data_IF_369565286259
#
_entry.id   IF_369565286259
#
_cell.length_a   1.000
_cell.length_b   1.000
_cell.length_c   1.000
_cell.angle_alpha   90.00
_cell.angle_beta   90.00
_cell.angle_gamma   90.00
#
_symmetry.space_group_name_H-M   'P 1'
#
loop_
_entity.id
_entity.type
_entity.pdbx_description
1 polymer ?
#
# COMPACT_ATOMS: atom_id res chain seq x y z
N UNK A 1 24.09 -16.74 -22.20
CA UNK A 1 24.10 -17.15 -20.74
C UNK A 1 25.18 -18.27 -20.52
N UNK A 2 26.35 -17.83 -20.14
CA UNK A 2 27.62 -18.69 -19.61
C UNK A 2 27.06 -18.99 -17.88
N UNK A 3 27.13 -20.67 -17.73
CA UNK A 3 27.06 -21.01 -16.94
C UNK A 3 28.55 -21.44 -15.95
N UNK A 4 28.72 -21.38 -14.67
CA UNK A 4 29.80 -21.05 -14.33
C UNK A 4 29.00 -22.10 -12.86
N UNK A 5 30.68 -23.13 -12.19
CA UNK A 5 30.62 -23.82 -11.01
C UNK A 5 31.00 -23.76 -10.18
N UNK A 6 30.87 -23.70 -9.18
CA UNK A 6 32.15 -23.46 -8.12
C UNK A 6 32.51 -25.22 -7.66
N UNK A 7 33.54 -25.56 -7.91
CA UNK A 7 34.09 -27.19 -7.39
C UNK A 7 35.31 -27.01 -6.42
N UNK A 8 35.37 -27.96 -5.90
CA UNK A 8 36.05 -28.20 -4.74
C UNK A 8 37.35 -28.91 -5.26
N UNK A 9 38.68 -28.71 -5.32
CA UNK A 9 39.15 -29.51 -5.60
C UNK A 9 39.95 -30.42 -4.44
N UNK A 10 41.32 -31.11 -4.58
CA UNK A 10 41.75 -32.25 -4.14
C UNK A 10 42.47 -31.81 -2.23
N UNK A 11 42.66 -29.76 -2.52
CA UNK A 11 43.83 -29.84 -1.71
C UNK A 11 42.75 -28.75 -0.60
N UNK A 12 41.07 -29.27 -0.96
CA UNK A 12 40.74 -28.36 -0.16
C UNK A 12 40.22 -27.32 -0.93
N UNK A 13 40.92 -26.38 -1.41
CA UNK A 13 40.69 -25.03 -2.25
C UNK A 13 39.11 -25.08 -3.63
N UNK A 14 38.79 -23.85 -3.69
CA UNK A 14 37.71 -23.51 -4.62
C UNK A 14 38.05 -23.46 -5.80
N UNK A 15 37.41 -23.51 -7.12
CA UNK A 15 37.61 -23.25 -8.37
C UNK A 15 36.51 -22.74 -9.15
N UNK A 16 36.67 -21.65 -9.56
CA UNK A 16 35.46 -21.68 -10.65
C UNK A 16 35.80 -21.80 -11.78
N UNK A 17 34.61 -23.02 -12.61
CA UNK A 17 34.84 -23.46 -13.55
C UNK A 17 33.65 -23.40 -14.87
N UNK A 18 34.01 -23.25 -15.72
CA UNK A 18 33.37 -23.25 -16.65
C UNK A 18 32.17 -24.32 -16.41
N UNK A 19 30.75 -24.71 -17.51
CA UNK A 19 30.20 -25.66 -17.99
C UNK A 19 31.11 -26.73 -18.66
N UNK A 20 32.10 -26.28 -19.27
CA UNK A 20 33.24 -27.46 -20.06
C UNK A 20 34.34 -27.84 -19.07
N UNK A 21 34.60 -27.53 -17.69
CA UNK A 21 35.22 -27.83 -16.75
C UNK A 21 37.07 -27.77 -17.02
N UNK A 22 36.79 -26.38 -17.91
CA UNK A 22 37.86 -25.06 -18.10
C UNK A 22 37.67 -24.07 -16.61
N UNK A 23 39.06 -24.02 -16.16
CA UNK A 23 39.37 -23.36 -15.12
C UNK A 23 39.64 -21.72 -15.91
N UNK A 24 38.11 -20.79 -14.71
CA UNK A 24 37.87 -19.77 -15.13
C UNK A 24 38.79 -18.45 -13.91
N UNK A 25 39.22 -18.95 -12.93
CA UNK A 25 38.86 -18.03 -11.67
C UNK A 25 39.76 -19.03 -10.80
N UNK A 26 41.16 -18.63 -10.47
CA UNK A 26 42.21 -19.10 -9.34
C UNK A 26 41.41 -20.02 -8.29
N UNK A 27 42.28 -20.42 -7.49
CA UNK A 27 41.98 -21.36 -6.19
C UNK A 27 41.33 -20.58 -5.38
N UNK A 28 40.70 -20.39 -4.87
CA UNK A 28 39.89 -19.72 -3.22
C UNK A 28 40.20 -20.44 -2.30
N UNK A 29 40.67 -20.03 -1.73
CA UNK A 29 40.99 -20.56 0.03
C UNK A 29 39.94 -20.93 0.64
N UNK A 30 38.50 -19.84 0.49
CA UNK A 30 37.41 -19.89 1.16
C UNK A 30 35.87 -20.18 0.00
N UNK A 31 35.22 -20.75 0.56
CA UNK A 31 33.82 -20.95 -0.40
C UNK A 31 33.33 -19.98 -0.86
N UNK A 32 33.11 -18.95 0.36
CA UNK A 32 32.37 -16.92 0.26
C UNK A 32 33.41 -16.44 -0.84
N UNK A 33 34.80 -16.75 -0.95
CA UNK A 33 35.79 -15.65 -1.69
C UNK A 33 35.12 -16.26 -2.97
N UNK A 34 35.24 -17.52 -3.90
CA UNK A 34 34.60 -18.25 -4.48
C UNK A 34 33.10 -18.02 -4.97
N UNK A 35 32.20 -17.49 -4.08
CA UNK A 35 30.58 -16.71 -4.65
C UNK A 35 31.47 -15.68 -4.92
N UNK A 36 31.85 -14.89 -4.31
CA UNK A 36 32.18 -13.74 -4.62
C UNK A 36 32.88 -13.20 -5.90
N UNK A 37 33.79 -14.21 -5.93
CA UNK A 37 34.12 -13.73 -7.74
C UNK A 37 33.39 -13.99 -8.82
N UNK A 38 32.42 -15.43 -8.72
CA UNK A 38 31.25 -15.21 -8.88
C UNK A 38 30.27 -14.32 -9.26
N UNK A 39 30.26 -13.85 -8.79
CA UNK A 39 29.16 -12.71 -8.64
C UNK A 39 29.74 -11.20 -9.19
N UNK A 40 30.50 -11.20 -8.71
CA UNK A 40 31.73 -10.34 -10.05
C UNK A 40 31.61 -10.27 -11.03
N UNK A 41 31.98 -11.71 -11.68
CA UNK A 41 31.98 -12.09 -13.11
C UNK A 41 30.69 -11.97 -14.10
N UNK A 42 29.52 -12.50 -13.23
CA UNK A 42 28.33 -12.44 -13.61
C UNK A 42 27.76 -11.25 -13.84
N UNK A 43 27.79 -10.06 -12.88
CA UNK A 43 27.95 -8.73 -13.21
C UNK A 43 28.49 -7.93 -14.22
N UNK A 44 29.93 -8.53 -14.43
CA UNK A 44 30.94 -7.95 -14.98
C UNK A 44 30.24 -8.09 -16.74
N UNK A 45 29.98 -9.64 -16.89
CA UNK A 45 28.86 -10.11 -18.38
C UNK A 45 27.38 -9.45 -18.34
N UNK A 46 27.15 -8.83 -16.99
CA UNK A 46 25.81 -7.97 -17.39
C UNK A 46 25.65 -6.60 -17.61
N UNK A 47 26.79 -6.08 -17.21
CA UNK A 47 27.24 -4.71 -17.49
C UNK A 47 27.67 -4.36 -18.95
N UNK A 48 26.46 -3.71 -19.61
CA UNK A 48 26.64 -3.26 -20.89
C UNK A 48 27.38 -1.72 -20.21
N UNK A 49 28.18 -0.75 -21.09
CA UNK A 49 28.96 0.23 -20.89
C UNK A 49 28.66 1.10 -20.57
N UNK A 50 27.49 1.60 -19.78
CA UNK A 50 26.89 2.82 -19.38
C UNK A 50 28.03 3.87 -20.23
N UNK A 51 27.49 4.15 -20.99
CA UNK A 51 27.75 6.00 -21.01
C UNK A 51 26.93 6.79 -19.61
N UNK A 52 28.43 6.97 -19.34
CA UNK A 52 28.15 8.11 -18.07
C UNK A 52 28.27 9.33 -18.46
N UNK A 53 26.67 10.28 -18.93
CA UNK A 53 26.96 11.25 -18.98
C UNK A 53 26.48 11.96 -17.66
N UNK A 54 27.67 12.56 -17.19
CA UNK A 54 27.90 13.54 -16.07
C UNK A 54 28.67 14.47 -16.58
N UNK A 55 28.06 15.71 -16.86
CA UNK A 55 28.98 16.90 -16.98
C UNK A 55 28.00 18.04 -16.20
N UNK A 56 27.92 17.84 -14.70
CA UNK A 56 27.07 19.26 -14.13
C UNK A 56 28.88 20.13 -13.78
N UNK A 57 28.59 21.63 -14.06
CA UNK A 57 29.88 22.31 -13.87
C UNK A 57 29.53 23.05 -12.52
N UNK A 58 30.96 23.42 -11.83
CA UNK A 58 31.27 22.90 -10.15
C UNK A 58 30.11 24.51 -9.91
N UNK A 59 29.45 25.02 -10.95
CA UNK A 59 28.23 25.91 -10.06
C UNK A 59 26.29 25.95 -10.87
N UNK A 60 25.51 25.57 -9.76
CA UNK A 60 24.21 25.32 -10.41
C UNK A 60 23.74 24.04 -10.28
N UNK A 61 22.74 24.16 -9.98
CA UNK A 61 21.57 22.58 -10.23
C UNK A 61 21.53 22.66 -12.15
N UNK A 62 21.57 21.49 -12.56
CA UNK A 62 21.40 21.61 -14.42
C UNK A 62 19.90 21.54 -14.50
N UNK A 63 19.17 22.28 -15.27
CA UNK A 63 17.93 22.63 -15.48
C UNK A 63 17.70 21.03 -16.17
N UNK A 64 16.41 20.66 -15.74
CA UNK A 64 15.98 19.16 -16.34
C UNK A 64 15.83 19.54 -17.95
N UNK A 65 16.46 19.03 -18.59
CA UNK A 65 15.90 19.13 -20.22
C UNK A 65 14.87 19.36 -20.53
N UNK A 66 14.16 20.42 -21.13
CA UNK A 66 12.94 20.63 -21.66
C UNK A 66 11.76 19.61 -22.15
N UNK A 67 12.80 18.67 -22.66
CA UNK A 67 12.03 17.76 -23.64
C UNK A 67 11.90 16.65 -22.31
N UNK A 68 12.34 16.25 -21.47
CA UNK A 68 12.00 15.45 -20.40
C UNK A 68 10.63 15.57 -19.67
N UNK A 69 10.32 17.48 -19.45
CA UNK A 69 9.23 17.73 -18.82
C UNK A 69 7.97 17.69 -20.12
N UNK A 70 8.01 17.62 -21.38
CA UNK A 70 6.95 17.86 -22.29
C UNK A 70 7.11 16.03 -22.28
N UNK A 71 7.96 15.14 -22.00
CA UNK A 71 7.45 13.33 -22.28
C UNK A 71 6.57 13.67 -20.77
N UNK A 72 7.04 14.01 -19.69
CA UNK A 72 6.14 13.56 -18.51
C UNK A 72 4.71 14.50 -18.15
N UNK A 73 4.62 15.82 -18.80
CA UNK A 73 3.45 15.80 -19.30
C UNK A 73 2.09 15.47 -20.14
N UNK A 74 3.23 15.00 -21.34
CA UNK A 74 2.54 13.74 -22.08
C UNK A 74 2.01 12.37 -21.01
N UNK A 75 2.74 11.94 -20.33
CA UNK A 75 2.41 10.74 -19.68
C UNK A 75 1.51 11.05 -18.58
N UNK A 76 1.17 12.38 -17.69
CA UNK A 76 0.68 12.58 -16.84
C UNK A 76 -1.00 12.84 -17.83
N UNK A 77 -0.96 13.50 -19.03
CA UNK A 77 -2.05 13.61 -19.80
C UNK A 77 -2.83 12.17 -20.00
N UNK A 78 -1.99 11.45 -20.38
CA UNK A 78 -2.41 9.92 -20.72
C UNK A 78 -2.88 9.09 -19.58
N UNK A 79 -2.62 9.29 -18.39
CA UNK A 79 -2.56 8.87 -17.18
C UNK A 79 -4.19 9.47 -16.64
N UNK A 80 -4.06 10.83 -16.92
CA UNK A 80 -5.59 11.21 -16.35
C UNK A 80 -6.32 10.84 -17.23
N UNK A 81 -6.67 10.79 -18.88
CA UNK A 81 -7.33 10.09 -19.68
C UNK A 81 -8.02 8.76 -19.13
N UNK A 82 -7.25 7.79 -18.82
CA UNK A 82 -7.14 6.88 -18.64
C UNK A 82 -7.66 5.96 -17.24
N UNK A 83 -7.26 7.37 -16.32
CA UNK A 83 -8.26 7.40 -15.10
C UNK A 83 -9.32 7.86 -15.28
N UNK A 84 -10.06 8.65 -16.14
CA UNK A 84 -11.20 9.18 -16.60
C UNK A 84 -12.20 8.05 -17.05
N UNK A 85 -11.37 7.12 -18.05
CA UNK A 85 -12.55 5.93 -18.84
C UNK A 85 -12.09 4.79 -17.86
N UNK A 86 -11.66 4.71 -16.69
CA UNK A 86 -11.40 4.06 -15.65
C UNK A 86 -12.45 4.16 -14.85
N UNK A 87 -12.54 5.40 -14.45
CA UNK A 87 -14.09 6.00 -13.41
C UNK A 87 -15.58 5.85 -13.61
N UNK A 88 -15.37 6.05 -15.57
CA UNK A 88 -16.46 5.72 -16.11
C UNK A 88 -16.90 4.67 -16.22
N UNK A 89 -16.43 3.90 -16.41
CA UNK A 89 -16.59 2.23 -16.58
C UNK A 89 -16.47 1.56 -14.97
N UNK A 90 -16.31 2.11 -13.75
CA UNK A 90 -16.82 1.52 -12.47
C UNK A 90 -18.22 1.42 -12.09
N UNK A 91 -18.04 0.76 -11.31
CA UNK A 91 -19.69 -0.11 -11.09
C UNK A 91 -20.40 1.36 -10.15
N UNK A 92 -22.07 1.31 -10.68
CA UNK A 92 -22.18 2.64 -10.27
C UNK A 92 -22.08 3.10 -8.61
N UNK A 93 -21.90 2.13 -8.06
CA UNK A 93 -21.77 2.08 -6.51
C UNK A 93 -20.27 2.55 -6.34
N UNK A 94 -19.20 2.01 -7.00
CA UNK A 94 -18.23 2.86 -6.73
C UNK A 94 -17.95 4.28 -6.86
N UNK A 95 -18.54 4.55 -8.47
CA UNK A 95 -18.52 6.30 -8.73
C UNK A 95 -19.35 7.09 -7.55
N UNK A 96 -20.16 5.90 -7.05
CA UNK A 96 -21.06 7.31 -5.69
C UNK A 96 -20.38 7.36 -4.56
N UNK A 97 -19.62 6.21 -4.39
CA UNK A 97 -18.76 6.32 -3.07
C UNK A 97 -17.60 7.57 -3.70
N UNK A 98 -16.95 7.53 -4.71
CA UNK A 98 -15.77 8.45 -5.25
C UNK A 98 -16.39 9.62 -5.09
N UNK A 99 -17.83 9.91 -5.33
CA UNK A 99 -18.31 11.58 -5.79
C UNK A 99 -18.71 11.99 -4.66
N UNK A 100 -18.81 11.36 -3.75
CA UNK A 100 -18.65 11.76 -2.19
C UNK A 100 -17.43 12.32 -2.20
N UNK A 101 -17.15 13.86 -1.92
CA UNK A 101 -16.24 14.02 -1.51
C UNK A 101 -16.11 13.94 0.24
N UNK A 102 -15.25 12.61 0.51
CA UNK A 102 -15.07 12.91 1.96
C UNK A 102 -14.50 14.18 2.51
N UNK A 103 -14.88 14.96 2.65
CA UNK A 103 -14.78 16.02 3.74
C UNK A 103 -14.44 15.66 5.77
N UNK A 104 -13.41 15.92 6.01
CA UNK A 104 -13.45 15.10 7.53
C UNK A 104 -14.15 16.39 8.21
N UNK A 105 -13.94 17.71 7.82
CA UNK A 105 -14.00 19.00 8.49
C UNK A 105 -15.62 19.30 8.75
N UNK A 106 -15.78 19.34 7.72
CA UNK A 106 -17.11 19.07 7.38
C UNK A 106 -18.12 18.34 7.56
N UNK A 107 -17.41 16.71 7.69
CA UNK A 107 -18.64 15.62 8.30
C UNK A 107 -18.37 16.24 9.95
N UNK A 108 -17.36 16.23 10.42
CA UNK A 108 -17.05 16.30 11.89
C UNK A 108 -17.79 17.73 12.61
N UNK A 109 -17.95 19.01 11.73
CA UNK A 109 -19.05 20.28 12.21
C UNK A 109 -19.97 19.83 11.77
N UNK A 110 -20.61 19.23 11.03
CA UNK A 110 -22.26 18.50 10.78
C UNK A 110 -22.61 17.32 12.10
N UNK A 111 -21.80 16.57 12.53
CA UNK A 111 -21.75 15.57 13.53
C UNK A 111 -21.80 16.55 15.07
N UNK A 112 -20.66 17.45 14.88
CA UNK A 112 -20.74 18.50 16.28
C UNK A 112 -21.81 19.28 16.33
N UNK A 113 -22.38 19.78 15.11
CA UNK A 113 -23.89 20.72 15.38
C UNK A 113 -24.93 19.36 15.92
N UNK A 114 -24.86 17.88 15.00
CA UNK A 114 -26.03 17.40 15.11
C UNK A 114 -26.03 17.08 16.41
N UNK A 115 -24.99 16.19 16.95
CA UNK A 115 -24.91 15.92 18.37
C UNK A 115 -24.66 17.04 19.31
N UNK A 116 -25.12 18.75 18.90
CA UNK A 116 -24.96 19.12 19.72
C UNK A 116 -23.20 20.04 20.84
N UNK A 117 -22.94 21.04 20.53
CA UNK A 117 -22.39 21.23 22.13
C UNK A 117 -22.52 20.04 23.33
N UNK A 118 -21.92 19.16 23.82
CA UNK A 118 -22.68 18.17 24.89
C UNK A 118 -22.00 19.33 25.87
N UNK A 119 -23.22 19.69 26.17
CA UNK A 119 -23.11 20.69 27.66
C UNK A 119 -22.68 19.84 29.01
N UNK A 120 -22.23 20.38 30.24
CA UNK A 120 -21.60 19.77 30.76
C UNK A 120 -21.97 18.43 31.20
N UNK A 121 -21.53 17.55 31.18
CA UNK A 121 -22.33 15.83 31.04
C UNK A 121 -23.60 15.98 31.98
N UNK A 122 -24.83 15.53 31.29
CA UNK A 122 -25.78 15.71 32.10
C UNK A 122 -25.74 14.83 32.99
N UNK A 123 -26.36 14.94 34.21
CA UNK A 123 -26.00 14.08 35.24
C UNK A 123 -26.43 13.21 35.08
N UNK A 124 -25.65 12.17 35.35
CA UNK A 124 -26.22 10.44 35.10
C UNK A 124 -26.92 9.76 36.16
N UNK A 125 -27.70 9.29 35.41
CA UNK A 125 -28.73 9.06 36.23
C UNK A 125 -28.66 7.52 36.73
N UNK A 126 -28.71 7.50 37.75
CA UNK A 126 -28.03 6.12 38.60
C UNK A 126 -29.52 5.83 38.64
N UNK A 127 -30.12 5.00 37.57
CA UNK A 127 -30.97 3.86 37.66
C UNK A 127 -30.50 2.57 38.76
N UNK A 128 -31.80 2.12 39.21
CA UNK A 128 -31.56 0.89 40.20
C UNK A 128 -31.91 -0.03 39.40
N UNK A 129 -30.97 -1.04 39.23
CA UNK A 129 -31.85 -1.88 38.19
C UNK A 129 -33.32 -2.99 38.63
N UNK A 130 -33.60 -2.61 39.64
CA UNK A 130 -34.59 -3.60 40.42
C UNK A 130 -36.09 -2.21 40.09
N UNK A 131 -35.69 -1.51 40.57
CA UNK A 131 -36.75 -0.38 40.11
C UNK A 131 -37.31 -0.59 38.39
N UNK A 132 -35.96 -0.47 37.56
CA UNK A 132 -36.14 -0.36 35.92
C UNK A 132 -36.89 -1.83 35.72
N UNK A 133 -36.73 -3.13 36.26
CA UNK A 133 -36.92 -4.22 35.89
C UNK A 133 -38.60 -4.44 36.14
N UNK A 134 -38.81 -3.74 37.41
CA UNK A 134 -40.61 -3.20 38.09
C UNK A 134 -41.50 -2.79 36.84
N UNK A 135 -40.68 -1.78 36.72
CA UNK A 135 -41.34 -0.58 35.59
C UNK A 135 -41.64 -1.61 34.46
N UNK A 136 -40.37 -1.68 33.73
CA UNK A 136 -40.75 -2.76 32.61
C UNK A 136 -41.53 -3.48 32.25
N UNK A 137 -41.55 -4.65 33.75
CA UNK A 137 -42.34 -5.53 33.78
C UNK A 137 -44.39 -5.20 33.83
N UNK A 138 -44.10 -4.12 34.43
CA UNK A 138 -45.44 -3.27 34.39
C UNK A 138 -45.71 -2.76 33.57
N UNK A 139 -44.95 -2.01 32.87
CA UNK A 139 -45.61 -1.92 31.01
C UNK A 139 -45.43 -2.83 29.77
N UNK A 140 -45.08 -4.34 30.18
CA UNK A 140 -45.47 -4.77 29.11
C UNK A 140 -46.55 -5.97 29.87
N UNK A 141 -47.03 -6.02 31.09
CA UNK A 141 -48.65 -6.63 31.56
C UNK A 141 -49.96 -5.81 31.29
N UNK A 142 -49.71 -4.45 31.46
CA UNK A 142 -50.28 -3.14 30.93
C UNK A 142 -51.03 -3.03 29.39
N UNK A 143 -49.69 -3.90 28.58
CA UNK A 143 -49.91 -3.70 26.55
C UNK A 143 -50.63 -4.99 26.18
N UNK A 144 -51.58 -5.60 27.38
CA UNK A 144 -52.03 -7.27 26.70
C UNK A 144 -54.12 -6.95 27.30
N UNK A 145 -54.14 -5.86 27.33
CA UNK A 145 -56.01 -6.04 27.41
C UNK A 145 -56.43 -6.13 25.92
N UNK A 146 -56.41 -6.75 25.45
CA UNK A 146 -57.71 -6.51 24.44
C UNK A 146 -59.31 -6.21 24.37
N UNK A 147 -59.31 -5.10 24.62
CA UNK A 147 -60.60 -4.41 25.41
C UNK A 147 -61.32 -4.46 24.08
N UNK A 148 -62.75 -5.13 24.15
CA UNK A 148 -63.67 -5.01 23.49
C UNK A 148 -63.61 -6.45 21.86
N UNK A 149 -64.11 -7.69 22.36
CA UNK A 149 -65.00 -8.47 21.14
C UNK A 149 -65.90 -7.67 20.53
N UNK A 150 -66.11 -7.27 19.41
CA UNK A 150 -67.12 -7.21 18.39
C UNK A 150 -68.74 -8.53 18.61
N UNK A 151 -69.29 -8.12 19.06
CA UNK A 151 -70.42 -8.84 19.21
C UNK A 151 -71.42 -8.77 17.98
N UNK A 152 -71.75 -9.76 17.43
CA UNK A 152 -72.57 -9.89 15.96
C UNK A 152 -73.21 -8.89 15.39
#
# INVERSE_FOLDING_TARGET
>A
MIILNITRNHDGQYEIVNATGKLVEGPFETNAAAWKALDRLDSDAAVLPRKRNNKQVLWGKPEQPAKQNKRQKRLAAKQERQMQKAAAKAPGWVRAVAAKKFDPVGERAYRDHKLGTFGAASEVRRIDPATYLAEKQGSISEANIPSKRRAK
#
